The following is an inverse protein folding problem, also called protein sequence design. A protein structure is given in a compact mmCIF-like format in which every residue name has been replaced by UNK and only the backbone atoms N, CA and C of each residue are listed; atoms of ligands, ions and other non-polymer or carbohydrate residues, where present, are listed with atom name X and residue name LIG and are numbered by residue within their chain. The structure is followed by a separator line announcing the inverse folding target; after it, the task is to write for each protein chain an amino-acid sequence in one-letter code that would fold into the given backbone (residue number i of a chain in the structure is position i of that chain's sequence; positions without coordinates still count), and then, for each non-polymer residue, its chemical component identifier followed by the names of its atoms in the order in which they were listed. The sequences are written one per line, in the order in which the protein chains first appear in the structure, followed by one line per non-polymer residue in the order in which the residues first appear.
data_IF_350323714130
#
_entry.id   IF_350323714130
#
_cell.length_a   1.000
_cell.length_b   1.000
_cell.length_c   1.000
_cell.angle_alpha   90.00
_cell.angle_beta   90.00
_cell.angle_gamma   90.00
#
_symmetry.space_group_name_H-M   'P 1'
#
loop_
_entity.id
_entity.type
_entity.pdbx_description
1 polymer ?
#
# COMPACT_ATOMS: atom_id res chain seq x y z
N UNK A 1 22.85 16.99 -21.33
CA UNK A 1 22.87 15.75 -20.62
C UNK A 1 24.04 14.85 -20.44
N UNK A 2 24.85 14.32 -20.05
CA UNK A 2 25.99 13.93 -20.71
C UNK A 2 25.97 12.07 -20.71
N UNK A 3 26.43 11.02 -20.75
CA UNK A 3 25.81 9.81 -20.60
C UNK A 3 25.90 9.15 -19.39
N UNK A 4 26.87 9.90 -18.72
CA UNK A 4 27.08 9.90 -17.29
C UNK A 4 26.33 10.08 -16.23
N UNK A 5 25.76 11.33 -16.68
CA UNK A 5 24.01 11.68 -15.90
C UNK A 5 23.15 11.14 -16.23
N UNK A 6 22.31 9.98 -17.59
CA UNK A 6 21.73 8.83 -17.24
C UNK A 6 22.08 8.24 -16.90
N UNK A 7 23.20 7.59 -16.68
CA UNK A 7 24.03 6.25 -16.01
C UNK A 7 23.79 6.52 -14.66
N UNK A 8 24.20 7.39 -14.39
CA UNK A 8 23.59 8.18 -12.85
C UNK A 8 22.16 7.68 -12.17
N UNK A 9 21.21 8.56 -13.39
CA UNK A 9 19.79 8.65 -12.49
C UNK A 9 18.99 7.17 -13.61
N UNK A 10 19.88 5.90 -14.10
CA UNK A 10 19.07 5.07 -14.28
C UNK A 10 19.74 3.77 -13.14
N UNK A 11 20.69 4.28 -12.46
CA UNK A 11 21.51 3.17 -11.31
C UNK A 11 20.10 3.91 -10.21
N UNK A 12 20.10 5.20 -9.80
CA UNK A 12 19.25 5.37 -9.08
C UNK A 12 17.76 4.82 -8.99
N UNK A 13 17.36 5.31 -9.52
CA UNK A 13 16.04 4.22 -10.68
C UNK A 13 15.80 3.18 -9.78
N UNK A 14 16.98 1.92 -10.03
CA UNK A 14 17.19 0.96 -9.75
C UNK A 14 17.58 0.39 -8.23
N UNK A 15 17.74 1.54 -7.82
CA UNK A 15 18.21 1.35 -6.43
C UNK A 15 16.90 1.76 -5.77
N UNK A 16 15.95 2.62 -5.72
CA UNK A 16 14.50 2.81 -5.44
C UNK A 16 13.81 1.79 -5.81
N UNK A 17 13.70 1.30 -7.07
CA UNK A 17 13.15 0.00 -6.93
C UNK A 17 13.23 -0.91 -6.24
N UNK A 18 14.34 -1.10 -6.22
CA UNK A 18 14.70 -2.08 -5.17
C UNK A 18 14.19 -2.02 -3.87
N UNK A 19 14.35 -0.94 -3.44
CA UNK A 19 13.90 -0.42 -1.99
C UNK A 19 12.31 -0.58 -1.87
N UNK A 20 11.64 -0.07 -2.96
CA UNK A 20 10.44 -0.18 -3.41
C UNK A 20 10.10 -2.46 -3.08
N UNK A 21 10.61 -2.99 -3.93
CA UNK A 21 10.32 -3.98 -3.89
C UNK A 21 10.43 -4.63 -2.34
N UNK A 22 11.60 -4.10 -1.66
CA UNK A 22 11.55 -4.46 -0.13
C UNK A 22 10.51 -4.23 0.70
N UNK A 23 10.51 -3.27 0.84
CA UNK A 23 9.52 -2.57 1.25
C UNK A 23 7.77 -3.50 1.01
N UNK A 24 7.50 -3.89 -0.14
CA UNK A 24 6.00 -4.71 -0.33
C UNK A 24 6.42 -5.84 0.25
N UNK A 25 7.77 -6.36 -0.10
CA UNK A 25 7.95 -7.91 0.47
C UNK A 25 7.47 -7.38 2.19
N UNK A 26 8.56 -6.54 3.16
CA UNK A 26 8.07 -6.35 4.36
C UNK A 26 6.97 -6.17 4.55
N UNK A 27 5.81 -5.43 3.90
CA UNK A 27 4.41 -4.93 4.95
C UNK A 27 3.43 -6.46 4.07
N UNK A 28 3.63 -7.64 3.66
CA UNK A 28 3.38 -8.91 3.56
C UNK A 28 3.60 -9.61 4.43
N UNK A 29 5.17 -9.64 4.64
CA UNK A 29 5.48 -9.87 6.26
C UNK A 29 4.55 -9.62 7.76
N UNK A 30 4.16 -8.47 7.76
CA UNK A 30 3.66 -7.72 8.85
C UNK A 30 2.30 -8.29 8.54
N UNK A 31 1.74 -8.51 7.54
CA UNK A 31 -0.06 -8.97 7.56
C UNK A 31 0.34 -10.55 7.85
N UNK A 32 1.19 -11.56 7.44
CA UNK A 32 1.82 -12.58 7.96
C UNK A 32 1.31 -13.00 9.70
N UNK A 33 2.86 -11.97 9.95
CA UNK A 33 2.81 -11.83 11.09
C UNK A 33 1.60 -11.46 12.16
N UNK A 34 0.89 -10.51 11.58
CA UNK A 34 -0.64 -10.38 12.08
C UNK A 34 -1.10 -11.28 12.89
N UNK A 35 -1.30 -12.14 11.50
CA UNK A 35 -2.75 -13.11 11.23
C UNK A 35 -2.18 -14.53 12.22
N UNK A 36 -0.62 -14.79 12.31
CA UNK A 36 -0.03 -15.52 12.89
C UNK A 36 -0.26 -16.05 14.60
N UNK A 37 -0.02 -14.17 14.78
CA UNK A 37 -0.16 -13.57 15.89
C UNK A 37 -1.20 -14.07 17.19
N UNK A 38 -2.23 -13.52 16.11
CA UNK A 38 -3.45 -13.16 16.62
C UNK A 38 -4.20 -14.70 16.66
N UNK A 39 -3.89 -15.43 15.48
CA UNK A 39 -4.08 -17.15 16.02
C UNK A 39 -3.64 -17.68 16.88
N UNK A 40 -2.60 -17.17 17.21
CA UNK A 40 -1.94 -17.72 18.14
C UNK A 40 -2.45 -17.51 19.41
N UNK A 41 -2.32 -16.17 20.00
CA UNK A 41 -3.04 -15.33 21.03
C UNK A 41 -4.56 -16.50 21.18
N UNK A 42 -5.19 -15.95 20.49
CA UNK A 42 -6.56 -16.65 20.67
C UNK A 42 -6.77 -17.89 20.83
N UNK A 43 -5.73 -18.87 20.08
CA UNK A 43 -5.91 -20.19 20.57
C UNK A 43 -5.07 -20.74 22.16
N UNK A 44 -4.40 -19.98 22.21
CA UNK A 44 -3.82 -19.96 23.36
C UNK A 44 -4.76 -19.61 24.54
N UNK A 45 -5.71 -18.28 24.67
CA UNK A 45 -6.33 -17.44 25.68
C UNK A 45 -7.33 -18.77 25.83
N UNK A 46 -7.98 -19.44 24.43
CA UNK A 46 -9.62 -20.28 24.65
C UNK A 46 -8.97 -21.71 24.75
N UNK A 47 -7.65 -22.38 24.95
CA UNK A 47 -7.48 -23.39 25.65
C UNK A 47 -7.74 -23.25 27.17
N UNK A 48 -7.29 -22.27 27.79
CA UNK A 48 -7.12 -21.83 28.72
C UNK A 48 -8.45 -20.49 29.81
N UNK A 49 -9.36 -21.38 30.04
CA UNK A 49 -10.23 -20.29 30.67
C UNK A 49 -10.16 -19.19 31.40
N UNK A 50 -9.33 -19.60 32.42
CA UNK A 50 -8.56 -18.54 33.23
C UNK A 50 -8.00 -17.64 32.74
N UNK A 51 -7.24 -17.76 31.42
CA UNK A 51 -6.24 -16.67 30.85
C UNK A 51 -7.01 -16.22 29.53
N UNK A 52 -8.44 -15.46 29.65
CA UNK A 52 -8.61 -14.95 28.81
C UNK A 52 -8.41 -13.92 28.59
N UNK A 53 -7.64 -13.24 29.76
CA UNK A 53 -7.32 -11.76 30.05
C UNK A 53 -6.06 -11.75 28.73
N UNK A 54 -5.74 -12.60 27.99
CA UNK A 54 -4.32 -12.64 27.34
C UNK A 54 -4.71 -12.34 25.60
N UNK A 55 -6.26 -12.85 25.18
CA UNK A 55 -6.71 -11.60 24.20
C UNK A 55 -7.19 -10.15 24.28
N UNK A 56 -6.49 -9.24 25.35
CA UNK A 56 -6.10 -7.96 25.51
C UNK A 56 -4.91 -7.34 24.69
N UNK A 57 -3.69 -8.68 24.75
CA UNK A 57 -3.04 -8.26 23.95
C UNK A 57 -2.82 -8.12 22.51
N UNK A 58 -4.26 -8.58 21.67
CA UNK A 58 -4.59 -8.72 20.44
C UNK A 58 -4.54 -7.02 20.17
N UNK A 59 -5.37 -5.83 20.43
CA UNK A 59 -5.59 -4.75 19.89
C UNK A 59 -4.34 -4.42 19.90
N UNK A 60 -3.40 -4.05 20.99
CA UNK A 60 -2.05 -3.73 21.21
C UNK A 60 -1.08 -4.24 19.89
N UNK A 61 -1.37 -5.10 19.93
CA UNK A 61 -0.24 -5.51 19.18
C UNK A 61 -0.55 -5.58 17.56
N UNK A 62 -2.14 -5.21 17.52
CA UNK A 62 -2.45 -4.73 15.73
C UNK A 62 -2.63 -3.42 15.77
N UNK A 63 -2.54 -2.55 17.00
CA UNK A 63 -2.36 -1.40 16.26
C UNK A 63 -0.84 -0.94 15.96
N UNK A 64 0.49 -1.68 16.63
CA UNK A 64 1.46 -1.36 16.36
C UNK A 64 1.91 -2.01 15.00
N UNK A 65 1.44 -3.58 14.67
CA UNK A 65 1.93 -3.99 13.63
C UNK A 65 0.73 -3.07 12.33
N UNK A 66 -0.65 -2.26 12.50
CA UNK A 66 -0.89 -1.43 11.69
C UNK A 66 0.05 0.03 11.29
N UNK A 67 0.08 0.31 12.41
CA UNK A 67 1.30 1.65 12.43
C UNK A 67 3.03 1.53 11.68
N UNK A 68 3.34 0.32 11.70
CA UNK A 68 4.38 -0.52 11.16
C UNK A 68 4.01 -0.38 9.49
N UNK A 69 2.74 -0.66 9.08
CA UNK A 69 2.15 -1.29 7.94
C UNK A 69 1.68 0.13 7.45
N UNK A 70 1.33 0.93 8.00
CA UNK A 70 0.85 2.24 7.39
C UNK A 70 2.19 3.51 7.19
N UNK A 71 3.28 3.09 7.83
CA UNK A 71 4.22 3.72 7.62
C UNK A 71 5.44 3.16 6.60
N UNK A 72 5.60 2.00 6.46
CA UNK A 72 6.04 1.79 4.90
C UNK A 72 4.99 2.05 4.02
N UNK A 73 3.75 1.98 3.80
CA UNK A 73 3.26 2.40 2.55
C UNK A 73 3.64 4.05 2.29
N UNK A 74 3.57 5.11 3.47
CA UNK A 74 3.94 6.07 3.42
C UNK A 74 5.05 6.40 2.98
N UNK A 75 6.07 5.76 3.03
CA UNK A 75 7.17 5.57 2.56
C UNK A 75 7.34 5.39 1.20
N UNK A 76 7.05 4.10 0.85
CA UNK A 76 6.61 3.63 -0.52
C UNK A 76 6.25 5.18 -1.55
N UNK A 77 4.84 5.60 -1.27
CA UNK A 77 4.10 6.73 -1.65
C UNK A 77 5.12 8.09 -2.14
N UNK A 78 6.16 8.55 -1.00
CA UNK A 78 6.83 9.16 -1.15
C UNK A 78 8.29 9.06 -2.22
N UNK A 79 8.61 7.99 -2.62
CA UNK A 79 9.71 7.11 -3.17
C UNK A 79 9.30 7.39 -4.44
N UNK A 80 7.91 6.72 -4.67
CA UNK A 80 7.29 6.37 -5.84
C UNK A 80 7.21 8.60 -6.31
N UNK A 81 6.87 8.88 -5.78
CA UNK A 81 6.46 10.10 -6.23
C UNK A 81 7.98 11.20 -6.45
N UNK A 82 9.41 10.85 -6.01
CA UNK A 82 9.58 11.37 -6.27
C UNK A 82 10.57 10.80 -6.97
N UNK A 83 10.54 9.67 -7.72
CA UNK A 83 10.82 8.91 -9.09
C UNK A 83 9.95 9.61 -10.14
N UNK A 84 8.19 10.16 -9.70
CA UNK A 84 7.81 10.43 -10.89
C UNK A 84 8.07 11.98 -10.94
N UNK A 85 8.23 12.80 -10.20
CA UNK A 85 8.43 14.56 -9.99
C UNK A 85 9.91 14.85 -10.48
N UNK A 86 11.25 13.84 -9.65
CA UNK A 86 12.61 14.36 -9.50
C UNK A 86 12.91 13.61 -10.61
N UNK A 87 13.00 12.20 -10.88
CA UNK A 87 14.10 11.37 -11.28
C UNK A 87 13.52 11.32 -12.98
N UNK A 88 12.49 11.24 -13.34
CA UNK A 88 11.62 11.04 -14.53
C UNK A 88 11.67 11.95 -15.55
N UNK A 89 11.44 13.24 -15.54
CA UNK A 89 12.05 14.25 -16.12
C UNK A 89 14.04 14.44 -16.43
N UNK A 90 14.57 13.58 -15.74
CA UNK A 90 15.95 13.62 -16.01
C UNK A 90 16.69 12.25 -17.08
N UNK A 91 15.98 11.85 -17.03
CA UNK A 91 15.83 10.42 -18.32
C UNK A 91 15.84 10.79 -19.81
N UNK A 92 16.20 10.70 -20.44
CA UNK A 92 15.74 11.43 -22.04
C UNK A 92 14.85 10.26 -22.37
N UNK A 93 13.38 10.76 -22.95
CA UNK A 93 12.63 10.10 -23.43
C UNK A 93 11.17 9.36 -22.53
N UNK A 94 12.04 9.48 -20.93
CA UNK A 94 11.19 9.37 -19.48
C UNK A 94 10.99 8.17 -19.29
N UNK A 95 10.22 8.33 -17.50
CA UNK A 95 9.94 6.57 -17.64
C UNK A 95 8.47 6.62 -17.45
N UNK A 96 8.44 5.91 -18.77
CA UNK A 96 6.60 6.21 -19.58
C UNK A 96 5.75 5.47 -18.75
N UNK A 97 6.42 4.18 -17.62
CA UNK A 97 5.50 3.24 -16.86
C UNK A 97 4.72 4.34 -15.85
N UNK A 98 5.00 5.35 -15.40
CA UNK A 98 4.97 6.07 -13.93
C UNK A 98 3.12 6.78 -14.95
N UNK A 99 3.23 7.21 -16.00
CA UNK A 99 1.97 7.77 -16.81
C UNK A 99 1.59 6.45 -17.46
N UNK A 100 1.64 6.41 -18.10
CA UNK A 100 1.15 4.60 -18.19
C UNK A 100 -0.06 3.90 -17.32
N UNK A 101 0.59 3.69 -16.19
CA UNK A 101 0.36 3.21 -14.91
C UNK A 101 -1.19 4.08 -14.28
N UNK A 102 -1.10 5.36 -14.38
CA UNK A 102 -1.85 6.59 -13.71
C UNK A 102 -2.74 6.19 -14.73
N UNK A 103 -2.94 6.36 -16.31
CA UNK A 103 -3.24 6.96 -17.01
C UNK A 103 -4.33 5.09 -17.34
N UNK A 104 -3.82 4.28 -17.05
CA UNK A 104 -4.50 2.52 -16.75
C UNK A 104 -5.19 2.20 -15.81
N UNK A 105 -5.10 3.22 -14.49
CA UNK A 105 -5.35 2.69 -13.59
C UNK A 105 -6.57 2.17 -13.09
N UNK A 106 -7.17 1.13 -13.21
CA UNK A 106 -8.52 0.98 -13.10
C UNK A 106 -8.86 1.28 -11.11
N UNK A 107 -10.24 2.23 -11.02
CA UNK A 107 -10.33 2.36 -9.47
C UNK A 107 -10.36 1.08 -9.22
N UNK A 108 -9.43 1.18 -8.03
CA UNK A 108 -9.25 -0.04 -7.26
C UNK A 108 -10.98 -0.26 -6.26
N UNK A 109 -11.57 -0.49 -6.36
CA UNK A 109 -12.55 -0.78 -5.60
C UNK A 109 -11.98 -1.37 -4.35
N UNK A 110 -11.98 0.55 -2.92
CA UNK A 110 -11.86 0.37 -1.76
C UNK A 110 -12.46 -1.39 -1.07
N UNK A 111 -13.06 -2.14 -1.43
CA UNK A 111 -13.65 -3.15 -0.81
C UNK A 111 -12.48 -4.13 -1.19
N UNK A 112 -11.69 -4.02 -2.40
CA UNK A 112 -10.22 -5.43 -2.69
C UNK A 112 -9.37 -5.07 -1.80
N UNK A 113 -9.12 -3.83 -1.48
CA UNK A 113 -7.44 -3.85 -0.53
C UNK A 113 -7.62 -3.61 0.70
N UNK A 114 -8.75 -2.66 1.05
CA UNK A 114 -8.86 -1.96 2.48
C UNK A 114 -9.59 -2.70 3.24
N UNK A 115 -10.98 -3.64 2.60
CA UNK A 115 -11.62 -4.25 3.51
C UNK A 115 -10.80 -6.01 4.12
N UNK A 116 -9.74 -6.89 3.78
CA UNK A 116 -8.92 -7.17 4.15
C UNK A 116 -7.98 -6.87 5.47
N UNK A 117 -7.72 -5.78 4.94
CA UNK A 117 -6.76 -5.10 6.03
C UNK A 117 -7.66 -4.13 7.29
N UNK A 118 -8.78 -4.13 7.47
CA UNK A 118 -9.86 -3.65 8.38
C UNK A 118 -10.25 -5.12 9.23
N UNK A 119 -10.44 -6.09 8.19
CA UNK A 119 -10.76 -7.36 9.39
C UNK A 119 -9.25 -7.77 9.98
N UNK A 120 -8.29 -7.66 8.74
CA UNK A 120 -7.33 -8.25 9.73
C UNK A 120 -6.62 -7.56 11.13
N UNK A 121 -6.45 -6.20 11.12
CA UNK A 121 -5.96 -5.18 11.99
C UNK A 121 -7.14 -4.60 13.25
N UNK A 122 -8.27 -4.20 12.44
CA UNK A 122 -9.14 -3.77 13.64
C UNK A 122 -10.49 -4.31 14.08
N UNK A 123 -10.57 -5.72 12.97
CA UNK A 123 -11.44 -6.01 12.59
C UNK A 123 -11.58 -7.67 14.02
N UNK A 124 -10.33 -7.78 13.87
CA UNK A 124 -9.37 -8.59 14.99
C UNK A 124 -9.94 -8.23 16.42
N UNK A 125 -9.52 -6.59 16.34
CA UNK A 125 -9.32 -6.26 17.96
C UNK A 125 -10.57 -6.05 18.66
N UNK A 126 -11.33 -5.94 17.41
CA UNK A 126 -12.70 -5.98 17.90
C UNK A 126 -13.71 -6.70 18.18
N UNK A 127 -13.08 -8.33 17.84
CA UNK A 127 -13.66 -9.54 17.93
C UNK A 127 -13.02 -9.84 19.34
N UNK A 128 -12.00 -9.42 19.60
CA UNK A 128 -11.34 -9.90 20.80
C UNK A 128 -11.53 -9.20 22.14
N UNK A 129 -12.10 -7.73 22.20
CA UNK A 129 -12.46 -6.84 22.54
C UNK A 129 -13.77 -7.15 23.43
N UNK A 130 -14.69 -7.13 22.22
CA UNK A 130 -16.15 -8.29 22.54
C UNK A 130 -16.24 -9.29 23.10
N UNK A 131 -15.58 -10.24 22.89
CA UNK A 131 -16.04 -11.78 23.67
C UNK A 131 -15.27 -11.12 24.96
N UNK A 132 -13.87 -10.50 25.21
CA UNK A 132 -13.80 -10.28 26.44
C UNK A 132 -14.84 -9.08 27.32
N UNK A 133 -15.44 -8.72 26.74
CA UNK A 133 -16.38 -7.51 27.35
C UNK A 133 -17.50 -8.83 27.99
N UNK A 134 -17.97 -9.70 27.26
CA UNK A 134 -19.31 -10.36 27.52
C UNK A 134 -18.64 -11.15 28.49
N UNK A 135 -17.29 -11.16 29.03
CA UNK A 135 -16.87 -12.13 30.59
C UNK A 135 -16.89 -11.28 31.00
N UNK A 136 -16.41 -9.99 31.35
CA UNK A 136 -16.74 -8.64 32.31
C UNK A 136 -17.89 -8.86 33.12
N UNK A 137 -18.94 -9.19 32.25
CA UNK A 137 -20.30 -8.67 32.87
C UNK A 137 -20.64 -9.97 33.81
N UNK A 138 -19.97 -11.36 33.43
CA UNK A 138 -19.78 -12.58 34.64
C UNK A 138 -19.32 -12.84 36.13
N UNK A 139 -18.63 -12.21 35.96
CA UNK A 139 -17.75 -12.28 37.14
C UNK A 139 -16.63 -11.06 37.69
N UNK A 140 -17.07 -10.59 39.16
CA UNK A 140 -15.65 -10.58 40.05
C UNK A 140 -15.47 -9.09 40.86
N UNK A 141 -14.34 -9.82 41.70
CA UNK A 141 -14.17 -8.49 42.90
C UNK A 141 -13.40 -7.03 42.26
N UNK A 142 -13.77 -6.05 42.45
CA UNK A 142 -13.95 -4.60 42.09
C UNK A 142 -12.66 -4.01 41.67
N UNK A 143 -11.43 -4.62 42.31
CA UNK A 143 -9.83 -4.82 42.11
C UNK A 143 -9.69 -4.84 40.79
N UNK A 144 -9.77 -6.33 40.19
CA UNK A 144 -9.78 -7.19 39.21
C UNK A 144 -10.76 -6.84 37.92
N UNK A 145 -11.51 -6.12 38.45
CA UNK A 145 -12.65 -5.61 37.28
C UNK A 145 -11.85 -4.13 36.64
N UNK A 146 -11.37 -3.58 38.08
CA UNK A 146 -10.80 -2.00 37.18
C UNK A 146 -9.71 -1.68 36.15
N UNK A 147 -8.53 -3.22 36.62
CA UNK A 147 -7.43 -3.25 35.91
C UNK A 147 -7.46 -3.87 34.58
N UNK A 148 -8.67 -4.38 34.86
CA UNK A 148 -9.28 -5.03 33.39
C UNK A 148 -9.99 -3.84 32.08
N UNK A 149 -10.54 -3.44 33.17
CA UNK A 149 -11.06 -1.89 32.70
C UNK A 149 -10.32 -1.18 31.93
N UNK A 150 -9.40 -0.82 32.00
CA UNK A 150 -8.41 0.20 31.95
C UNK A 150 -7.53 -0.67 30.56
N UNK A 151 -7.26 -1.73 31.07
CA UNK A 151 -6.54 -2.86 29.56
C UNK A 151 -7.40 -2.36 28.53
N UNK A 152 -8.84 -3.24 28.78
CA UNK A 152 -9.83 -2.93 27.68
C UNK A 152 -9.95 -1.55 27.27
N UNK A 153 -10.28 -0.46 27.86
CA UNK A 153 -9.81 1.22 27.21
C UNK A 153 -8.97 1.45 26.46
N UNK A 154 -7.43 1.16 26.82
CA UNK A 154 -6.78 1.44 26.27
C UNK A 154 -6.24 0.13 24.51
N UNK A 155 -7.37 -0.89 24.84
CA UNK A 155 -7.22 -1.40 23.57
C UNK A 155 -8.33 -0.52 22.61
N UNK A 156 -9.43 -0.49 22.73
CA UNK A 156 -10.46 0.24 22.32
C UNK A 156 -9.57 1.35 21.59
N UNK A 157 -9.07 2.53 22.57
CA UNK A 157 -8.66 3.58 21.61
C UNK A 157 -7.62 3.10 20.90
N UNK A 158 -6.74 2.03 21.15
CA UNK A 158 -5.28 1.77 20.21
C UNK A 158 -6.11 1.09 18.70
N UNK A 159 -7.47 0.36 18.92
CA UNK A 159 -7.68 0.10 17.69
C UNK A 159 -8.55 1.59 16.69
N UNK A 160 -9.18 2.25 17.49
CA UNK A 160 -9.61 3.76 17.37
C UNK A 160 -8.56 4.02 16.00
N UNK A 161 -6.97 4.04 16.94
CA UNK A 161 -6.06 4.87 15.99
C UNK A 161 -6.04 4.08 14.69
N UNK A 162 -5.98 2.67 14.85
CA UNK A 162 -5.74 1.87 13.99
C UNK A 162 -6.85 2.26 12.25
N UNK A 163 -7.82 2.43 13.33
CA UNK A 163 -9.04 3.12 12.15
C UNK A 163 -9.13 3.99 11.26
N UNK A 164 -8.17 4.76 12.55
CA UNK A 164 -8.49 6.29 11.83
C UNK A 164 -6.99 6.12 11.01
N UNK A 165 -5.59 5.61 11.37
CA UNK A 165 -4.55 5.32 10.18
C UNK A 165 -4.78 4.70 9.09
N UNK A 166 -5.63 3.62 9.19
CA UNK A 166 -6.13 3.35 7.69
C UNK A 166 -7.04 3.87 6.76
N UNK A 167 -7.90 4.68 7.64
CA UNK A 167 -8.82 5.72 7.07
C UNK A 167 -7.78 6.76 6.28
N UNK A 168 -6.90 7.30 7.09
CA UNK A 168 -5.90 8.37 6.92
C UNK A 168 -5.31 8.14 5.56
N UNK A 169 -4.80 7.07 5.33
CA UNK A 169 -3.82 6.88 4.38
C UNK A 169 -5.16 6.48 2.82
N UNK A 170 -6.65 6.53 3.28
CA UNK A 170 -7.42 6.26 2.00
C UNK A 170 -7.24 7.49 1.46
N UNK A 171 -7.68 8.79 2.46
CA UNK A 171 -7.92 10.25 1.78
C UNK A 171 -6.63 10.65 1.34
N UNK A 172 -5.87 10.05 1.62
CA UNK A 172 -4.23 10.91 0.88
C UNK A 172 -4.20 10.07 -0.72
N UNK A 173 -4.79 8.83 -0.58
CA UNK A 173 -5.15 8.66 -2.05
C UNK A 173 -5.66 9.18 -2.97
N UNK A 174 -6.42 10.06 -2.72
CA UNK A 174 -6.83 11.16 -3.65
C UNK A 174 -5.89 11.57 -4.88
N UNK A 175 -6.39 11.54 -6.48
CA UNK A 175 -5.59 11.69 -7.65
C UNK A 175 -5.27 13.10 -7.13
N UNK A 176 -3.59 12.84 -7.28
CA UNK A 176 -3.00 13.78 -7.39
C UNK A 176 -3.13 14.72 -8.92
N UNK A 177 -3.53 15.71 -8.56
CA UNK A 177 -4.29 16.32 -10.40
C UNK A 177 -2.77 16.53 -10.57
N UNK A 178 -2.44 16.12 -12.04
CA UNK A 178 -1.33 16.28 -12.76
C UNK A 178 -1.28 17.37 -13.49
N UNK A 179 -0.90 18.65 -12.50
CA UNK A 179 -0.78 19.97 -13.51
C UNK A 179 0.32 19.72 -14.70
N UNK A 180 0.36 18.11 -15.23
CA UNK A 180 0.77 17.98 -16.65
C UNK A 180 -0.12 18.40 -18.16
N UNK A 181 -1.13 19.09 -17.75
CA UNK A 181 -2.00 20.13 -18.67
C UNK A 181 -1.03 21.16 -19.17
N UNK A 182 0.16 21.66 -18.84
CA UNK A 182 0.48 23.36 -18.92
C UNK A 182 1.69 22.95 -19.53
N UNK A 183 2.12 22.37 -20.29
CA UNK A 183 3.13 22.61 -21.25
C UNK A 183 3.38 21.43 -22.44
N UNK A 184 2.75 21.06 -22.89
CA UNK A 184 2.65 20.28 -24.34
C UNK A 184 2.63 21.15 -25.47
N UNK A 185 3.37 22.32 -25.36
CA UNK A 185 3.65 23.11 -26.49
C UNK A 185 4.85 22.46 -27.29
N UNK A 186 4.78 21.31 -27.67
CA UNK A 186 5.78 21.09 -28.75
C UNK A 186 5.55 21.20 -29.89
N UNK A 187 5.75 22.07 -30.56
CA UNK A 187 5.62 22.58 -32.41
C UNK A 187 5.92 21.25 -33.00
N UNK A 188 5.03 20.81 -33.82
CA UNK A 188 5.41 19.57 -34.79
C UNK A 188 5.05 18.11 -34.72
N UNK A 189 4.65 17.74 -33.31
CA UNK A 189 3.84 16.72 -33.51
C UNK A 189 2.62 16.18 -34.02
N UNK A 190 2.15 15.84 -35.21
CA UNK A 190 0.86 16.11 -35.78
C UNK A 190 -0.30 14.97 -35.01
N UNK A 191 -0.99 15.87 -34.30
CA UNK A 191 -1.92 14.83 -33.65
C UNK A 191 -2.56 13.84 -34.30
N UNK A 192 -2.67 12.54 -33.94
CA UNK A 192 -2.67 11.22 -34.70
C UNK A 192 -4.41 11.10 -34.10
N UNK A 193 -5.13 11.89 -33.75
CA UNK A 193 -6.76 12.38 -34.10
C UNK A 193 -6.63 12.40 -35.03
N UNK A 194 -5.94 13.18 -36.26
CA UNK A 194 -6.44 13.10 -37.43
C UNK A 194 -6.55 12.91 -38.59
N UNK A 195 -5.82 11.24 -38.68
CA UNK A 195 -5.60 10.12 -39.06
C UNK A 195 -6.95 9.81 -39.84
N UNK A 196 -7.50 10.07 -40.51
CA UNK A 196 -8.50 9.21 -40.84
C UNK A 196 -8.86 7.79 -40.93
N UNK A 197 -10.19 6.65 -40.91
CA UNK A 197 -10.00 5.76 -40.84
C UNK A 197 -9.42 4.94 -41.73
N UNK A 198 -8.88 5.22 -43.01
CA UNK A 198 -8.46 4.98 -44.21
C UNK A 198 -6.63 4.76 -44.40
N UNK A 199 -6.33 4.88 -43.50
CA UNK A 199 -5.16 4.77 -43.35
C UNK A 199 -4.41 3.44 -43.67
N UNK A 200 -3.85 2.87 -44.87
CA UNK A 200 -3.27 1.48 -44.97
C UNK A 200 -2.80 1.12 -43.76
N UNK A 201 -2.85 0.14 -43.18
CA UNK A 201 -1.95 -0.38 -42.16
C UNK A 201 -1.00 -0.94 -42.99
N UNK A 202 0.51 -0.92 -42.85
CA UNK A 202 1.65 -1.37 -43.58
C UNK A 202 1.40 -3.07 -43.23
N UNK A 203 1.44 -3.95 -44.24
CA UNK A 203 1.43 -5.00 -44.16
C UNK A 203 3.14 -5.90 -42.84
N UNK A 204 2.96 -6.73 -42.02
CA UNK A 204 4.14 -6.86 -41.11
C UNK A 204 5.31 -7.65 -42.36
N UNK A 205 6.24 -7.48 -42.65
CA UNK A 205 7.64 -7.99 -43.40
C UNK A 205 7.23 -9.46 -43.39
N UNK A 206 7.41 -10.38 -44.31
CA UNK A 206 7.55 -11.57 -44.51
C UNK A 206 8.36 -12.26 -43.77
N UNK A 207 8.68 -13.16 -43.25
CA UNK A 207 9.43 -14.03 -42.61
C UNK A 207 10.86 -14.19 -43.48
N UNK A 208 11.78 -13.58 -43.13
CA UNK A 208 12.53 -14.28 -43.98
C UNK A 208 13.46 -13.28 -44.81
N UNK A 209 13.02 -11.88 -45.02
CA UNK A 209 13.48 -10.54 -45.30
C UNK A 209 15.37 -10.40 -44.20
N UNK A 210 16.35 -10.44 -44.75
CA UNK A 210 17.39 -10.07 -43.92
C UNK A 210 17.45 -8.53 -43.84
N UNK A 211 17.40 -8.36 -42.42
CA UNK A 211 17.36 -6.61 -41.91
C UNK A 211 18.92 -6.28 -42.41
N UNK A 212 18.76 -5.15 -42.83
CA UNK A 212 19.93 -4.51 -43.67
C UNK A 212 21.12 -3.96 -41.67
N UNK A 213 22.33 -4.16 -42.41
CA UNK A 213 22.77 -3.14 -41.65
C UNK A 213 22.50 -1.80 -41.36
N UNK A 214 22.46 -2.06 -39.63
CA UNK A 214 22.53 -0.25 -39.07
C UNK A 214 24.02 0.51 -39.75
N UNK A 215 23.36 1.62 -40.34
CA UNK A 215 25.13 2.27 -40.68
C UNK A 215 24.99 3.60 -38.64
#
# INVERSE_FOLDING_TARGET
VTDIDIQGALAEYQSLRAEIDSRAKFQQQIVGLQLTLTSAIVAFGLSRPGLLAVLLIVPLSSYLLCGRYVGQRTAMRWTTRYIDEELAPRVPGGLGWGAWSQANRRPARLLDWFLPLLICFPGASLLTLGWTAGLMVAHQAWYTTAGFVIVWVVGLVATGISVYLLVGVLGRAAPVRTSASRNTGLPGVPDARTAGPDAPVSAPPAPGEPVPPLR
#
